data_IF_409196522296
#
_entry.id   IF_409196522296
#
_cell.length_a   1.000
_cell.length_b   1.000
_cell.length_c   1.000
_cell.angle_alpha   90.00
_cell.angle_beta   90.00
_cell.angle_gamma   90.00
#
_symmetry.space_group_name_H-M   'P 1'
#
loop_
_entity.id
_entity.type
_entity.pdbx_description
1 polymer ?
#
# COMPACT_ATOMS: atom_id res chain seq x y z
N UNK A 1 -23.48 41.10 -24.05
CA UNK A 1 -24.16 40.92 -25.55
C UNK A 1 -25.43 40.49 -25.29
N UNK A 2 -26.60 40.85 -26.07
CA UNK A 2 -27.52 41.11 -26.62
C UNK A 2 -27.95 39.96 -27.28
N UNK A 3 -28.56 39.40 -27.61
CA UNK A 3 -29.07 38.46 -28.71
C UNK A 3 -29.34 39.72 -30.13
N UNK A 4 -29.67 40.98 -30.10
CA UNK A 4 -30.00 41.70 -31.41
C UNK A 4 -28.52 41.74 -31.35
N UNK A 5 -27.15 42.07 -31.05
CA UNK A 5 -26.13 42.21 -31.61
C UNK A 5 -25.75 41.25 -32.48
N UNK A 6 -25.98 39.82 -31.64
CA UNK A 6 -26.08 38.91 -32.73
C UNK A 6 -26.93 38.53 -34.10
N UNK A 7 -27.66 39.09 -34.10
CA UNK A 7 -28.12 38.47 -35.61
C UNK A 7 -27.90 40.10 -36.46
N UNK A 8 -27.82 41.21 -35.85
CA UNK A 8 -27.28 42.37 -36.52
C UNK A 8 -25.81 41.57 -37.33
N UNK A 9 -24.94 41.16 -36.37
CA UNK A 9 -23.70 40.82 -36.59
C UNK A 9 -23.52 39.37 -38.21
N UNK A 10 -24.53 38.34 -38.20
CA UNK A 10 -24.85 37.86 -38.63
C UNK A 10 -25.52 38.09 -39.74
N UNK A 11 -26.44 38.97 -39.90
CA UNK A 11 -26.79 39.63 -41.49
C UNK A 11 -25.85 40.27 -41.77
N UNK A 12 -24.89 40.69 -41.08
CA UNK A 12 -23.64 41.63 -42.14
C UNK A 12 -22.97 40.66 -43.12
N UNK A 13 -23.06 39.62 -42.78
CA UNK A 13 -21.97 38.80 -43.67
C UNK A 13 -21.88 38.56 -45.20
N UNK A 14 -21.22 39.43 -45.92
CA UNK A 14 -20.77 39.79 -46.77
C UNK A 14 -21.34 38.43 -47.57
N UNK A 15 -22.16 38.08 -48.57
CA UNK A 15 -22.42 37.41 -49.83
C UNK A 15 -20.60 36.73 -50.38
N UNK A 16 -20.21 37.61 -50.48
CA UNK A 16 -18.63 37.04 -50.96
C UNK A 16 -17.89 36.44 -50.07
N UNK A 17 -18.38 36.32 -48.40
CA UNK A 17 -16.99 35.38 -47.81
C UNK A 17 -17.88 33.88 -48.04
N UNK A 18 -18.84 33.64 -47.86
CA UNK A 18 -19.76 32.85 -48.27
C UNK A 18 -19.33 32.26 -49.32
N UNK A 19 -19.33 32.82 -50.63
CA UNK A 19 -18.85 32.38 -51.81
C UNK A 19 -17.44 31.77 -51.66
N UNK A 20 -16.50 32.56 -50.96
CA UNK A 20 -15.17 32.26 -50.86
C UNK A 20 -15.02 31.07 -50.10
N UNK A 21 -15.53 30.85 -48.94
CA UNK A 21 -15.98 29.72 -48.34
C UNK A 21 -16.27 28.08 -49.20
N UNK A 22 -16.77 28.64 -49.86
CA UNK A 22 -17.37 27.14 -50.90
C UNK A 22 -16.57 27.02 -51.84
N UNK A 23 -15.51 27.41 -51.63
CA UNK A 23 -14.50 27.49 -53.18
C UNK A 23 -12.87 27.17 -52.65
N UNK A 24 -12.78 27.32 -51.15
CA UNK A 24 -11.48 26.86 -50.65
C UNK A 24 -11.26 25.19 -50.53
N UNK A 25 -11.07 24.48 -51.28
CA UNK A 25 -10.41 23.04 -51.30
C UNK A 25 -9.27 23.20 -50.12
N UNK A 26 -9.56 22.48 -48.72
CA UNK A 26 -8.39 22.85 -47.95
C UNK A 26 -7.73 22.04 -48.52
N UNK A 27 -6.28 22.27 -49.42
CA UNK A 27 -5.11 21.17 -49.13
C UNK A 27 -4.27 20.78 -48.12
N UNK A 28 -4.90 19.65 -47.62
CA UNK A 28 -3.86 19.34 -46.24
C UNK A 28 -2.43 19.70 -46.06
N UNK A 29 -1.94 20.74 -45.18
CA UNK A 29 -0.76 21.01 -45.43
C UNK A 29 0.52 19.52 -44.86
N UNK A 30 1.40 19.56 -46.13
CA UNK A 30 2.44 18.46 -46.29
C UNK A 30 3.19 18.54 -44.90
N UNK A 31 3.01 17.07 -43.86
CA UNK A 31 3.30 16.75 -42.63
C UNK A 31 5.16 16.17 -42.82
N UNK A 32 5.34 18.07 -42.39
CA UNK A 32 6.97 18.26 -41.79
C UNK A 32 7.30 17.29 -40.90
N UNK A 33 8.48 16.20 -41.13
CA UNK A 33 9.25 15.10 -40.15
C UNK A 33 9.30 16.54 -38.64
N UNK A 34 9.25 17.33 -38.71
CA UNK A 34 9.83 18.34 -37.50
C UNK A 34 8.50 17.96 -36.16
N UNK A 35 7.36 18.15 -36.39
CA UNK A 35 6.26 17.69 -35.09
C UNK A 35 6.39 16.34 -35.03
N UNK A 36 6.93 15.49 -35.37
CA UNK A 36 7.08 14.17 -34.56
C UNK A 36 8.55 13.31 -34.15
N UNK A 37 9.60 14.20 -34.59
CA UNK A 37 10.60 14.82 -33.29
C UNK A 37 10.50 15.30 -32.50
N UNK A 38 9.09 16.19 -32.27
CA UNK A 38 9.02 16.83 -30.46
C UNK A 38 7.85 16.40 -29.94
N UNK A 39 7.10 15.64 -30.25
CA UNK A 39 6.34 14.62 -29.72
C UNK A 39 7.00 13.71 -28.81
N UNK A 40 7.73 13.14 -29.55
CA UNK A 40 8.91 11.87 -29.50
C UNK A 40 9.71 12.54 -28.49
N UNK A 41 10.29 13.63 -28.39
CA UNK A 41 11.06 14.13 -27.71
C UNK A 41 10.63 14.19 -26.16
N UNK A 42 9.20 14.69 -26.21
CA UNK A 42 8.32 14.69 -25.02
C UNK A 42 8.10 13.49 -24.55
N UNK A 43 7.56 12.55 -25.15
CA UNK A 43 7.81 10.78 -25.13
C UNK A 43 8.71 10.42 -23.87
N UNK A 44 10.11 10.47 -25.06
CA UNK A 44 11.31 9.98 -24.48
C UNK A 44 11.62 10.66 -23.21
N UNK A 45 11.40 12.03 -23.23
CA UNK A 45 11.73 12.71 -21.90
C UNK A 45 11.24 12.51 -20.88
N UNK A 46 9.40 11.85 -20.83
CA UNK A 46 8.66 11.24 -20.21
C UNK A 46 9.07 9.78 -19.85
N UNK A 47 9.81 9.09 -20.78
CA UNK A 47 10.08 7.56 -20.71
C UNK A 47 11.54 7.61 -19.59
N UNK A 48 12.41 8.70 -20.17
CA UNK A 48 13.93 8.77 -19.70
C UNK A 48 13.44 9.55 -18.56
N UNK A 49 12.57 10.02 -17.91
CA UNK A 49 12.01 10.08 -16.42
C UNK A 49 11.12 9.37 -15.55
N UNK A 50 10.90 8.13 -16.34
CA UNK A 50 10.64 6.89 -15.79
C UNK A 50 11.82 6.11 -15.72
N UNK A 51 12.78 6.32 -16.65
CA UNK A 51 13.84 5.13 -16.24
C UNK A 51 14.94 6.06 -15.29
N UNK A 52 14.89 7.40 -15.45
CA UNK A 52 16.42 8.02 -14.82
C UNK A 52 15.91 8.75 -13.38
N UNK A 53 14.30 8.70 -12.68
CA UNK A 53 14.43 9.03 -11.66
C UNK A 53 15.07 8.37 -10.79
N UNK A 54 15.84 8.90 -9.98
CA UNK A 54 16.51 8.15 -8.56
C UNK A 54 14.93 7.43 -7.85
N UNK A 55 14.54 5.97 -7.95
CA UNK A 55 13.61 6.01 -7.11
C UNK A 55 14.72 5.56 -5.63
N UNK A 56 14.00 6.77 -4.86
CA UNK A 56 14.36 7.03 -3.69
C UNK A 56 13.60 5.43 -2.87
N UNK A 57 14.48 4.27 -3.39
CA UNK A 57 14.84 3.17 -2.58
C UNK A 57 15.53 4.02 -1.33
N UNK A 58 14.45 4.02 0.14
CA UNK A 58 15.56 3.88 1.43
C UNK A 58 16.75 2.49 0.65
N UNK A 59 17.66 2.86 0.32
CA UNK A 59 18.87 1.47 -0.04
C UNK A 59 18.71 0.89 1.82
N UNK A 60 18.67 -0.39 1.38
CA UNK A 60 18.88 -1.50 2.84
C UNK A 60 20.37 -1.43 2.72
N UNK A 61 20.59 -0.42 3.50
CA UNK A 61 22.36 -0.77 3.96
C UNK A 61 22.92 -2.34 3.72
N UNK A 62 23.78 -2.36 2.97
CA UNK A 62 25.08 -3.87 2.88
C UNK A 62 23.82 -5.03 2.33
N UNK A 63 24.73 -5.25 1.64
CA UNK A 63 24.39 -7.11 1.52
C UNK A 63 24.76 -8.05 2.86
N UNK A 64 23.58 -8.96 2.56
CA UNK A 64 23.46 -10.12 3.85
C UNK A 64 24.19 -11.41 3.71
N UNK A 65 25.36 -11.83 4.65
CA UNK A 65 26.20 -12.78 4.16
C UNK A 65 25.32 -13.95 4.70
N UNK A 66 24.97 -14.93 4.11
CA UNK A 66 23.93 -16.34 4.31
C UNK A 66 24.89 -17.01 5.74
N UNK A 67 24.37 -16.82 6.92
CA UNK A 67 24.57 -17.55 8.42
C UNK A 67 23.58 -19.09 8.68
N UNK A 68 24.14 -20.46 8.66
CA UNK A 68 23.19 -21.29 8.25
C UNK A 68 23.39 -21.60 10.42
N UNK A 69 22.11 -21.08 10.47
CA UNK A 69 21.54 -21.77 11.94
C UNK A 69 19.45 -22.66 11.88
N UNK A 70 19.99 -23.98 12.00
CA UNK A 70 18.53 -24.63 12.10
C UNK A 70 18.58 -25.06 13.33
N UNK A 71 17.76 -24.45 14.00
CA UNK A 71 17.19 -24.94 15.35
C UNK A 71 15.93 -24.34 15.94
N UNK A 72 15.37 -25.61 15.73
CA UNK A 72 13.59 -25.66 16.29
C UNK A 72 13.54 -25.86 17.39
N UNK A 73 12.95 -25.04 17.80
CA UNK A 73 12.39 -24.79 19.57
C UNK A 73 10.83 -25.19 19.89
N UNK A 74 11.02 -25.68 20.82
CA UNK A 74 9.54 -26.02 21.80
C UNK A 74 9.03 -24.98 22.07
N UNK A 75 7.59 -25.03 22.25
CA UNK A 75 6.66 -23.58 22.64
C UNK A 75 6.45 -24.05 24.29
N UNK A 76 6.14 -22.90 25.18
CA UNK A 76 5.09 -23.04 25.97
C UNK A 76 4.10 -21.49 25.98
N UNK A 77 2.49 -22.04 25.94
CA UNK A 77 1.33 -21.39 25.94
C UNK A 77 0.72 -20.49 24.63
N UNK A 78 -0.27 -21.32 24.69
CA UNK A 78 -1.60 -21.17 23.91
C UNK A 78 -2.16 -19.74 22.76
N UNK A 79 -0.82 -19.62 22.07
CA UNK A 79 -0.99 -18.53 21.16
C UNK A 79 -1.31 -19.34 19.72
N UNK A 80 -2.26 -19.62 18.91
CA UNK A 80 -2.73 -19.81 18.11
C UNK A 80 -1.65 -18.91 16.59
N UNK A 81 -1.05 -20.23 16.32
CA UNK A 81 0.26 -19.52 15.65
C UNK A 81 0.63 -20.21 14.53
N UNK A 82 0.08 -19.69 12.99
CA UNK A 82 -0.25 -20.26 11.69
C UNK A 82 1.04 -18.94 10.80
N UNK A 83 2.28 -20.20 9.91
CA UNK A 83 3.04 -19.47 9.07
C UNK A 83 2.51 -19.95 8.02
N UNK A 84 2.39 -18.58 6.84
CA UNK A 84 1.28 -19.00 5.56
C UNK A 84 2.72 -19.01 4.67
N UNK A 85 3.12 -20.27 4.37
CA UNK A 85 4.18 -20.27 3.32
C UNK A 85 4.08 -19.89 1.74
N UNK A 86 4.97 -19.01 1.29
CA UNK A 86 4.57 -18.69 -0.32
C UNK A 86 5.58 -19.56 -0.63
N UNK A 87 5.09 -19.70 -1.96
CA UNK A 87 6.00 -20.63 -3.19
C UNK A 87 7.23 -19.56 -3.07
N UNK A 88 7.43 -18.50 -3.58
CA UNK A 88 8.47 -17.40 -4.08
C UNK A 88 8.26 -16.20 -3.11
N UNK A 89 9.39 -15.73 -3.24
CA UNK A 89 9.68 -14.11 -2.74
C UNK A 89 8.11 -13.04 -3.64
N UNK A 90 7.15 -12.79 -2.46
CA UNK A 90 5.90 -11.85 -2.59
C UNK A 90 6.61 -10.48 -3.83
N UNK A 91 5.48 -10.05 -4.31
CA UNK A 91 5.10 -9.12 -5.06
C UNK A 91 5.02 -7.62 -3.91
N UNK A 92 5.74 -6.54 -4.17
CA UNK A 92 4.75 -5.97 -3.20
C UNK A 92 4.65 -4.87 -4.21
N UNK A 93 3.54 -4.13 -3.46
CA UNK A 93 2.31 -3.01 -4.36
C UNK A 93 3.82 -1.47 -4.07
N UNK A 94 4.11 -1.24 -5.60
CA UNK A 94 4.92 0.19 -5.40
C UNK A 94 4.01 1.34 -6.23
N UNK A 95 3.43 1.49 -5.68
CA UNK A 95 3.30 2.85 -6.07
C UNK A 95 4.10 3.53 -6.28
N UNK A 96 4.23 3.97 -7.92
CA UNK A 96 5.03 5.63 -8.06
C UNK A 96 4.57 6.68 -7.86
N UNK A 97 5.37 7.51 -7.09
CA UNK A 97 4.75 8.49 -6.18
C UNK A 97 5.82 9.94 -6.60
N UNK A 98 5.29 10.87 -7.72
CA UNK A 98 5.94 12.23 -7.53
C UNK A 98 5.95 12.82 -6.44
N UNK A 99 7.27 13.19 -5.98
CA UNK A 99 7.38 14.08 -4.98
C UNK A 99 8.08 15.17 -5.16
N UNK A 100 7.46 16.25 -4.51
CA UNK A 100 7.86 17.47 -4.95
C UNK A 100 8.76 17.80 -3.54
N UNK A 101 10.27 17.84 -4.33
CA UNK A 101 11.53 18.37 -3.19
C UNK A 101 11.16 19.44 -2.43
N UNK A 102 10.53 20.64 -2.57
CA UNK A 102 10.16 21.55 -2.04
C UNK A 102 9.04 21.28 -0.91
N UNK A 103 8.55 19.93 -0.74
CA UNK A 103 7.35 19.95 -0.29
C UNK A 103 8.24 18.81 1.07
N UNK A 104 9.48 18.42 1.11
CA UNK A 104 10.11 17.96 1.80
C UNK A 104 10.24 18.17 3.22
N UNK A 105 10.15 17.42 4.01
CA UNK A 105 10.80 18.20 5.64
C UNK A 105 11.06 16.91 6.29
N UNK A 106 12.67 17.05 6.55
CA UNK A 106 13.32 16.25 7.19
C UNK A 106 12.86 15.73 8.66
N UNK A 107 13.03 14.64 9.27
CA UNK A 107 12.59 14.25 10.13
C UNK A 107 13.65 13.22 10.58
N UNK A 108 14.18 13.33 11.88
CA UNK A 108 15.13 11.84 12.56
C UNK A 108 13.72 10.83 12.98
N UNK A 109 14.21 9.80 13.39
CA UNK A 109 13.54 8.84 14.09
C UNK A 109 12.88 9.01 15.06
N UNK A 110 13.44 10.13 16.32
CA UNK A 110 12.61 9.90 17.06
C UNK A 110 11.53 10.76 17.02
N UNK A 111 11.10 11.78 16.17
CA UNK A 111 10.05 12.69 15.31
C UNK A 111 9.34 11.82 14.89
N UNK A 112 9.80 10.70 13.64
CA UNK A 112 8.82 9.77 13.70
C UNK A 112 8.39 8.42 14.39
N UNK A 113 9.02 8.47 15.09
CA UNK A 113 8.32 7.46 16.34
C UNK A 113 7.26 9.02 17.53
N UNK A 114 7.22 10.19 17.29
CA UNK A 114 6.26 11.08 18.14
C UNK A 114 5.37 11.09 17.20
N UNK A 115 5.39 11.22 15.62
CA UNK A 115 4.68 11.51 14.47
C UNK A 115 3.82 10.51 14.19
N UNK A 116 3.96 8.92 14.67
CA UNK A 116 2.99 8.20 14.61
C UNK A 116 2.13 7.67 16.16
N UNK A 117 3.46 8.16 17.36
CA UNK A 117 2.52 7.73 18.58
C UNK A 117 3.12 6.70 18.61
N UNK A 118 3.82 6.03 18.46
CA UNK A 118 4.56 4.55 18.64
C UNK A 118 5.79 4.30 19.29
N UNK A 119 6.16 3.71 19.56
CA UNK A 119 7.12 2.94 20.12
C UNK A 119 7.88 1.50 19.94
N UNK A 120 8.89 1.56 20.16
CA UNK A 120 9.62 -0.30 20.11
C UNK A 120 10.17 -0.95 21.02
N UNK A 121 10.23 -1.45 21.34
CA UNK A 121 11.14 -2.78 22.64
C UNK A 121 11.47 -3.73 22.01
N UNK A 122 12.15 -3.78 20.75
CA UNK A 122 12.82 -5.40 19.92
C UNK A 122 14.02 -5.37 20.79
N UNK A 123 14.79 -4.32 20.97
CA UNK A 123 15.72 -4.97 21.89
C UNK A 123 15.66 -5.84 23.12
N UNK A 124 14.62 -5.64 23.77
CA UNK A 124 14.01 -6.60 24.75
C UNK A 124 13.41 -7.89 24.27
N UNK A 125 12.67 -7.85 22.98
CA UNK A 125 12.50 -9.13 22.26
C UNK A 125 13.28 -10.03 21.83
N UNK A 126 14.27 -9.56 20.99
CA UNK A 126 15.01 -10.03 20.67
C UNK A 126 16.89 -8.86 20.85
N UNK A 127 17.33 -9.51 21.93
CA UNK A 127 18.21 -9.15 22.44
C UNK A 127 20.07 -8.50 21.57
N UNK A 128 20.06 -9.02 20.56
CA UNK A 128 21.10 -9.39 19.84
C UNK A 128 20.66 -8.13 18.71
N UNK A 129 19.80 -7.75 18.78
CA UNK A 129 18.75 -6.33 18.18
C UNK A 129 18.76 -5.09 18.34
N UNK A 130 19.93 -4.15 17.53
CA UNK A 130 19.80 -2.49 18.11
C UNK A 130 19.51 -1.63 16.54
N UNK A 131 18.52 -0.71 17.14
CA UNK A 131 18.06 0.30 15.84
C UNK A 131 19.40 0.95 15.13
N UNK A 132 19.38 0.83 14.31
CA UNK A 132 20.23 0.65 13.24
C UNK A 132 20.00 2.48 12.71
N UNK A 133 20.92 2.97 13.14
CA UNK A 133 20.25 4.33 13.04
C UNK A 133 20.73 5.29 11.24
N UNK A 134 19.56 5.53 10.77
CA UNK A 134 19.60 5.72 8.69
C UNK A 134 21.36 6.66 9.00
N UNK A 135 21.72 6.26 7.68
CA UNK A 135 22.89 7.30 7.30
C UNK A 135 22.24 9.09 6.83
N UNK A 136 23.06 9.85 7.81
CA UNK A 136 22.83 11.27 7.55
C UNK A 136 23.12 11.38 6.16
N UNK A 137 23.76 10.69 5.41
CA UNK A 137 23.55 11.04 3.71
C UNK A 137 22.41 11.03 2.86
N UNK A 138 21.32 10.03 3.55
CA UNK A 138 19.70 9.81 3.24
C UNK A 138 19.01 10.65 4.12
N UNK A 139 18.34 11.65 3.65
CA UNK A 139 17.41 12.70 4.16
C UNK A 139 16.27 11.60 4.43
N UNK A 140 15.75 11.43 5.59
CA UNK A 140 14.51 11.04 6.16
C UNK A 140 13.80 12.46 6.45
N UNK A 141 12.48 12.06 6.04
CA UNK A 141 11.46 13.10 6.12
C UNK A 141 10.01 12.75 5.31
N UNK A 142 9.10 13.34 5.43
CA UNK A 142 8.05 13.52 5.24
C UNK A 142 7.14 14.30 4.11
N UNK A 143 6.29 14.15 3.12
CA UNK A 143 6.18 15.26 1.90
C UNK A 143 4.70 16.15 2.41
N UNK A 144 4.60 17.18 2.67
CA UNK A 144 3.44 18.37 3.30
C UNK A 144 3.55 19.12 2.41
N UNK A 145 2.04 19.76 2.01
CA UNK A 145 1.81 21.05 1.45
C UNK A 145 0.86 21.32 2.03
N UNK A 146 0.20 23.06 1.99
CA UNK A 146 -0.56 23.51 2.16
C UNK A 146 -2.31 23.06 1.48
N UNK A 147 -2.20 22.26 0.18
CA UNK A 147 -2.93 21.90 -0.63
C UNK A 147 -3.32 20.28 -0.16
N UNK A 148 -2.44 19.46 -0.17
CA UNK A 148 -2.42 18.18 0.17
C UNK A 148 -2.47 17.63 1.66
N UNK A 149 -2.23 18.67 2.19
CA UNK A 149 -1.39 18.17 3.85
C UNK A 149 -0.05 17.26 3.65
N UNK A 150 -0.18 16.38 4.57
CA UNK A 150 0.88 15.34 4.07
C UNK A 150 0.38 14.31 3.19
N UNK A 151 0.93 14.00 2.47
CA UNK A 151 0.54 13.07 1.14
C UNK A 151 2.14 12.17 1.46
N UNK A 152 3.03 11.92 1.65
CA UNK A 152 3.65 10.64 1.82
C UNK A 152 4.41 10.74 3.08
N UNK A 153 4.21 9.92 3.89
CA UNK A 153 4.99 9.93 5.05
C UNK A 153 5.76 8.72 5.64
N UNK A 154 6.04 7.49 3.83
CA UNK A 154 6.96 6.29 4.89
C UNK A 154 7.55 6.22 5.40
N UNK A 155 8.09 5.43 6.39
CA UNK A 155 9.46 5.35 6.90
C UNK A 155 9.38 3.70 7.71
N UNK A 156 10.82 3.69 7.38
CA UNK A 156 11.23 2.28 7.61
C UNK A 156 12.10 2.26 8.79
N UNK A 157 11.86 1.86 10.05
CA UNK A 157 13.07 1.26 11.03
C UNK A 157 13.26 0.04 10.85
N UNK A 158 14.76 -0.11 11.08
CA UNK A 158 15.83 -1.23 10.66
C UNK A 158 16.10 -1.32 12.06
N UNK A 159 16.15 -3.11 12.75
CA UNK A 159 16.57 -3.04 13.84
C UNK A 159 17.37 -4.53 13.31
N UNK A 160 18.52 -4.89 13.58
CA UNK A 160 19.44 -5.59 13.34
C UNK A 160 20.66 -6.13 14.15
N UNK A 161 21.28 -7.12 13.95
CA UNK A 161 22.27 -7.54 15.31
C UNK A 161 23.82 -6.57 14.30
N UNK A 162 24.80 -6.81 15.14
CA UNK A 162 26.20 -5.58 15.31
C UNK A 162 26.43 -5.76 13.54
N UNK A 163 26.53 -7.30 13.24
CA UNK A 163 27.25 -7.56 11.64
C UNK A 163 25.89 -7.35 10.58
N UNK A 164 24.73 -7.34 10.84
CA UNK A 164 23.76 -7.16 9.84
C UNK A 164 23.40 -8.73 8.86
N UNK A 165 23.83 -9.48 9.61
CA UNK A 165 23.44 -10.79 9.03
C UNK A 165 21.74 -11.46 9.22
N UNK A 166 21.09 -10.76 10.32
CA UNK A 166 20.11 -10.97 10.34
C UNK A 166 18.96 -9.35 11.15
N UNK A 167 18.21 -9.09 10.43
CA UNK A 167 17.30 -7.87 10.55
C UNK A 167 15.83 -7.74 10.31
N UNK A 168 15.23 -6.74 10.82
CA UNK A 168 13.78 -6.68 11.13
C UNK A 168 13.43 -5.06 10.73
N UNK A 169 12.95 -5.18 9.55
CA UNK A 169 12.45 -4.00 9.29
C UNK A 169 11.17 -3.79 9.22
N UNK A 170 10.47 -2.26 9.89
CA UNK A 170 9.14 -2.08 10.26
C UNK A 170 8.85 -0.66 9.03
N UNK A 171 8.32 -0.87 8.41
CA UNK A 171 7.89 0.84 7.50
C UNK A 171 6.54 0.69 8.20
N UNK A 172 6.17 2.16 8.31
CA UNK A 172 4.80 2.71 9.16
C UNK A 172 4.59 3.92 7.92
N UNK A 173 3.24 3.95 7.72
CA UNK A 173 2.78 5.10 6.96
C UNK A 173 1.15 5.50 7.34
N UNK A 174 0.78 6.44 7.52
CA UNK A 174 0.06 7.20 7.79
C UNK A 174 -1.03 7.69 6.25
N UNK A 175 -0.12 7.49 5.27
CA UNK A 175 -0.48 7.92 3.77
C UNK A 175 -0.59 6.64 2.86
N UNK A 176 -1.59 6.67 2.42
CA UNK A 176 -1.88 4.99 1.22
C UNK A 176 -0.72 4.85 0.52
N UNK A 177 0.42 5.03 0.34
CA UNK A 177 1.86 5.08 0.16
C UNK A 177 2.53 4.57 0.99
N UNK A 178 2.30 2.53 1.01
CA UNK A 178 3.49 1.49 1.83
C UNK A 178 3.68 0.30 0.88
N UNK A 179 4.27 -0.44 1.17
CA UNK A 179 4.96 -1.14 0.19
C UNK A 179 4.14 -2.49 0.40
N UNK A 180 2.63 -2.57 0.11
CA UNK A 180 1.63 -3.48 0.74
C UNK A 180 1.71 -5.13 -0.02
N UNK A 181 1.82 -5.72 0.66
CA UNK A 181 1.83 -7.52 -0.12
C UNK A 181 0.62 -7.11 -1.12
N UNK A 182 1.19 -7.65 -2.56
CA UNK A 182 0.17 -8.27 -3.60
C UNK A 182 0.15 -9.96 -3.69
N UNK A 183 -0.55 -10.53 -2.84
CA UNK A 183 -0.76 -12.16 -3.28
C UNK A 183 -1.75 -12.01 -4.65
N UNK A 184 -0.50 -13.10 -5.38
CA UNK A 184 -1.46 -13.39 -6.53
C UNK A 184 -1.96 -14.63 -6.30
N UNK A 185 -3.48 -15.11 -7.18
CA UNK A 185 -3.97 -15.75 -7.38
C UNK A 185 -3.70 -17.49 -7.20
N UNK A 186 -2.49 -17.77 -7.66
CA UNK A 186 -1.80 -18.75 -7.62
C UNK A 186 -0.94 -19.16 -6.52
N UNK A 187 -1.04 -18.61 -5.45
CA UNK A 187 -0.94 -18.80 -3.90
C UNK A 187 -2.33 -18.81 -2.99
N UNK A 188 -3.72 -18.84 -3.92
CA UNK A 188 -5.15 -18.25 -3.15
C UNK A 188 -5.47 -19.93 -2.86
N UNK A 189 -4.79 -21.06 -3.58
CA UNK A 189 -4.91 -22.81 -3.21
C UNK A 189 -5.13 -22.87 -1.52
N UNK A 190 -4.27 -22.23 -1.32
CA UNK A 190 -3.61 -22.23 -0.04
C UNK A 190 -4.48 -21.29 1.27
N UNK A 191 -5.13 -21.91 1.71
CA UNK A 191 -6.10 -20.95 2.66
C UNK A 191 -5.11 -20.77 3.93
N UNK A 192 -5.14 -19.13 3.17
CA UNK A 192 -4.44 -18.00 4.52
C UNK A 192 -5.07 -18.52 5.92
N UNK A 193 -4.53 -18.45 6.44
CA UNK A 193 -4.78 -18.06 8.29
C UNK A 193 -3.72 -17.15 9.31
N UNK A 194 -5.20 -17.05 9.98
CA UNK A 194 -4.45 -15.89 10.84
C UNK A 194 -3.73 -16.65 12.19
N UNK A 195 -2.63 -15.83 12.75
CA UNK A 195 -2.25 -16.27 14.32
C UNK A 195 -3.00 -14.82 14.72
N UNK A 196 -3.04 -15.22 15.98
CA UNK A 196 -3.39 -14.38 17.70
C UNK A 196 -2.66 -14.50 18.25
N UNK A 197 -1.88 -12.56 18.23
CA UNK A 197 -0.67 -12.13 19.26
C UNK A 197 -1.09 -11.09 20.43
N UNK A 198 -1.39 -11.90 21.76
CA UNK A 198 -1.48 -10.66 22.40
C UNK A 198 -3.24 -10.16 22.28
N UNK A 199 -4.15 -11.25 21.58
CA UNK A 199 -5.85 -11.16 21.61
C UNK A 199 -5.93 -10.15 20.31
N UNK A 200 -4.54 -9.79 19.09
CA UNK A 200 -5.01 -9.67 17.99
C UNK A 200 -4.42 -10.13 16.59
N UNK A 201 -5.53 -10.53 16.15
CA UNK A 201 -5.25 -11.34 14.97
C UNK A 201 -4.37 -10.75 14.03
N UNK A 202 -3.23 -11.60 13.34
CA UNK A 202 -2.22 -11.27 11.89
C UNK A 202 -2.09 -12.14 11.58
N UNK A 203 -1.63 -12.06 9.87
CA UNK A 203 -1.30 -12.90 9.01
C UNK A 203 0.05 -12.80 8.91
N UNK A 204 0.39 -14.17 9.18
CA UNK A 204 2.53 -13.99 8.89
C UNK A 204 2.38 -14.93 7.82
N UNK A 205 3.37 -14.53 7.19
CA UNK A 205 4.01 -15.27 5.45
C UNK A 205 5.69 -15.28 5.90
N UNK A 206 6.27 -16.70 5.38
CA UNK A 206 7.10 -16.68 5.11
C UNK A 206 7.66 -17.38 3.46
N UNK A 207 8.43 -16.62 3.29
CA UNK A 207 9.39 -17.28 1.95
C UNK A 207 10.58 -17.02 2.17
N UNK A 208 11.02 -17.72 0.91
CA UNK A 208 12.81 -17.44 0.52
C UNK A 208 13.14 -16.45 -0.13
N UNK A 209 14.25 -15.52 0.09
CA UNK A 209 14.16 -14.07 -0.19
C UNK A 209 14.85 -14.85 -1.88
N UNK A 210 15.15 -14.22 -2.82
CA UNK A 210 16.06 -14.31 -3.58
C UNK A 210 17.40 -14.25 -3.65
N UNK A 211 17.96 -13.86 -2.52
CA UNK A 211 19.26 -14.60 -2.04
C UNK A 211 19.49 -15.33 -1.21
N UNK A 212 18.68 -15.58 -0.98
CA UNK A 212 18.79 -17.50 -0.47
C UNK A 212 18.41 -17.33 1.09
N UNK A 213 17.87 -16.12 1.35
CA UNK A 213 17.37 -15.70 3.03
C UNK A 213 16.40 -16.26 3.32
N UNK A 214 16.02 -16.87 4.39
CA UNK A 214 14.85 -16.83 5.43
C UNK A 214 14.04 -15.57 5.72
N UNK A 215 12.77 -15.33 5.17
CA UNK A 215 12.38 -14.01 5.24
C UNK A 215 10.66 -14.52 6.06
N UNK A 216 10.75 -13.97 6.55
CA UNK A 216 9.47 -13.18 7.24
C UNK A 216 8.08 -12.07 6.85
N UNK A 217 7.12 -11.90 6.72
CA UNK A 217 6.33 -10.43 6.31
C UNK A 217 5.07 -11.06 7.09
N UNK A 218 4.82 -9.81 7.45
CA UNK A 218 3.30 -9.30 8.29
C UNK A 218 2.89 -8.22 7.97
N UNK A 219 2.00 -7.71 7.69
CA UNK A 219 1.19 -6.15 7.44
C UNK A 219 -0.38 -6.67 8.12
N UNK A 220 -0.32 -5.20 8.82
CA UNK A 220 -1.54 -4.51 9.43
C UNK A 220 -2.12 -3.27 9.46
N UNK A 221 -3.38 -2.93 9.87
CA UNK A 221 -3.46 -1.61 9.94
C UNK A 221 -3.98 -1.48 11.36
N UNK A 222 -3.59 -0.49 12.21
CA UNK A 222 -3.85 -0.09 13.36
C UNK A 222 -3.90 1.87 13.61
N UNK A 223 -5.23 1.95 14.17
CA UNK A 223 -5.30 3.72 14.46
C UNK A 223 -4.79 3.95 13.35
N UNK A 224 -5.38 3.74 12.19
CA UNK A 224 -4.92 4.60 10.62
C UNK A 224 -3.46 4.51 10.42
N UNK A 225 -2.37 3.92 10.71
CA UNK A 225 -1.07 3.56 10.47
C UNK A 225 -0.83 2.04 10.21
N UNK A 226 -0.45 2.06 8.67
CA UNK A 226 -0.04 1.06 7.93
C UNK A 226 1.58 0.17 8.63
N UNK A 227 1.15 -0.74 9.10
CA UNK A 227 2.36 -1.77 9.51
C UNK A 227 2.61 -2.72 8.47
N UNK A 228 4.13 -2.51 7.95
CA UNK A 228 4.43 -3.72 7.18
C UNK A 228 5.58 -4.08 7.51
N UNK A 229 5.85 -4.97 8.10
CA UNK A 229 6.94 -5.80 8.89
C UNK A 229 7.43 -7.15 8.05
N UNK A 230 8.78 -6.54 7.48
CA UNK A 230 9.69 -7.97 7.14
C UNK A 230 10.80 -7.88 7.62
N UNK A 231 11.39 -9.49 7.77
CA UNK A 231 12.71 -10.00 8.60
C UNK A 231 13.41 -10.63 7.65
N UNK A 232 14.65 -10.61 7.96
CA UNK A 232 15.82 -11.44 6.91
C UNK A 232 16.75 -12.59 8.01
N UNK A 233 16.44 -13.33 7.21
CA UNK A 233 17.38 -14.53 8.40
C UNK A 233 16.98 -14.33 9.88
N UNK A 234 15.72 -14.32 10.41
CA UNK A 234 15.43 -14.36 11.31
C UNK A 234 14.92 -15.82 11.70
N UNK A 235 14.91 -16.19 13.07
CA UNK A 235 14.35 -17.44 13.51
C UNK A 235 13.28 -16.73 13.50
N UNK A 236 11.98 -17.95 13.36
CA UNK A 236 10.26 -18.01 13.62
C UNK A 236 10.03 -17.73 14.68
N UNK A 237 10.75 -18.16 16.17
CA UNK A 237 10.47 -17.64 17.45
C UNK A 237 11.19 -16.13 17.14
N UNK A 238 12.27 -15.77 16.80
CA UNK A 238 12.73 -14.21 17.55
C UNK A 238 11.63 -13.64 16.15
N UNK A 239 11.38 -13.93 15.03
CA UNK A 239 10.14 -12.96 14.44
C UNK A 239 9.24 -12.58 15.40
N UNK A 240 8.45 -13.44 15.54
CA UNK A 240 7.72 -13.88 16.88
C UNK A 240 7.61 -13.01 17.50
N UNK A 241 8.40 -13.41 18.78
CA UNK A 241 8.83 -12.14 19.71
C UNK A 241 8.85 -11.10 19.07
N UNK A 242 9.76 -10.65 18.17
CA UNK A 242 9.87 -9.19 17.85
C UNK A 242 8.50 -8.39 17.04
N UNK A 243 7.65 -9.34 16.71
CA UNK A 243 5.84 -9.26 16.10
C UNK A 243 5.14 -9.14 17.52
N UNK A 244 5.53 -9.76 18.11
CA UNK A 244 4.43 -10.05 19.53
C UNK A 244 5.08 -8.34 20.64
N UNK A 245 5.85 -7.80 20.41
CA UNK A 245 6.72 -6.58 20.72
C UNK A 245 5.59 -5.53 20.08
N UNK A 246 5.86 -5.49 18.97
CA UNK A 246 5.10 -4.39 18.10
C UNK A 246 3.84 -4.48 18.63
N UNK A 247 3.19 -5.65 18.20
CA UNK A 247 1.64 -5.16 19.30
C UNK A 247 1.47 -5.07 20.67
N UNK A 248 1.88 -5.68 21.50
CA UNK A 248 2.05 -5.12 22.78
C UNK A 248 2.20 -3.01 23.02
N UNK A 249 3.20 -3.14 22.40
CA UNK A 249 3.60 -1.80 22.20
C UNK A 249 2.79 -0.47 21.56
N UNK A 250 2.04 -1.04 20.88
CA UNK A 250 1.36 0.00 20.02
C UNK A 250 -0.34 -0.46 19.82
N UNK A 251 -0.68 -1.51 20.09
CA UNK A 251 -2.14 -2.17 19.80
C UNK A 251 -2.86 -2.10 20.72
N UNK A 252 -3.74 -1.54 21.27
CA UNK A 252 -4.38 -1.48 22.28
C UNK A 252 -5.93 -2.20 21.82
N UNK A 253 -5.67 -4.11 22.13
CA UNK A 253 -6.33 -5.20 22.08
C UNK A 253 -7.95 -5.16 22.86
N UNK A 254 -7.49 -4.50 23.56
CA UNK A 254 -8.87 -4.42 24.82
C UNK A 254 -10.05 -2.89 23.80
N UNK A 255 -9.55 -1.98 23.53
CA UNK A 255 -10.48 -0.69 22.87
C UNK A 255 -10.32 -1.21 21.69
N UNK A 256 -9.55 -2.25 21.15
CA UNK A 256 -10.10 -2.54 19.31
C UNK A 256 -9.92 -3.92 19.32
N UNK A 257 -11.18 -4.63 19.65
CA UNK A 257 -11.53 -6.09 19.73
C UNK A 257 -11.37 -6.59 17.99
N UNK A 258 -9.78 -7.77 17.97
CA UNK A 258 -9.36 -7.58 17.13
C UNK A 258 -9.02 -9.21 16.83
N UNK A 259 -9.25 -10.35 17.58
CA UNK A 259 -9.10 -11.48 17.87
C UNK A 259 -9.37 -12.19 16.22
N UNK A 260 -8.91 -13.82 15.97
CA UNK A 260 -8.64 -13.92 15.17
C UNK A 260 -10.27 -14.59 14.64
N UNK A 261 -11.13 -14.55 15.72
CA UNK A 261 -12.38 -15.21 15.81
C UNK A 261 -13.60 -13.99 15.87
N UNK A 262 -12.97 -12.42 16.09
CA UNK A 262 -13.97 -11.39 16.28
C UNK A 262 -14.87 -10.92 15.42
N UNK A 263 -16.15 -10.90 15.35
CA UNK A 263 -16.36 -10.22 13.84
C UNK A 263 -16.69 -8.69 13.71
N UNK A 264 -16.12 -8.50 12.91
CA UNK A 264 -16.55 -6.63 12.69
C UNK A 264 -17.50 -6.66 10.99
N UNK A 265 -18.24 -5.02 11.82
CA UNK A 265 -19.13 -4.99 10.54
C UNK A 265 -18.65 -3.34 10.28
N UNK A 266 -18.51 -3.18 8.62
CA UNK A 266 -18.44 -1.99 7.87
C UNK A 266 -19.12 -1.40 7.45
N UNK A 267 -20.12 -0.15 6.95
CA UNK A 267 -20.86 0.25 6.54
C UNK A 267 -19.76 0.97 5.16
N UNK A 268 -20.20 1.44 3.60
CA UNK A 268 -19.56 2.09 3.23
C UNK A 268 -20.17 1.86 1.60
N UNK A 269 -19.79 2.79 0.43
CA UNK A 269 -20.32 2.93 -0.55
C UNK A 269 -18.97 1.94 -1.68
N UNK A 270 -19.73 1.41 -2.54
CA UNK A 270 -18.88 1.24 -3.79
C UNK A 270 -18.56 2.14 -4.65
N UNK A 271 -17.37 1.79 -4.40
CA UNK A 271 -16.31 2.43 -5.51
C UNK A 271 -15.65 2.48 -6.73
N UNK A 272 -15.74 0.60 -6.55
CA UNK A 272 -14.89 0.25 -7.89
C UNK A 272 -15.44 -1.16 -7.69
N UNK A 273 -16.01 -1.63 -9.10
CA UNK A 273 -16.18 -3.23 -9.16
C UNK A 273 -15.14 -4.35 -10.25
N UNK A 274 -14.74 -5.19 -9.80
CA UNK A 274 -13.58 -5.61 -10.82
C UNK A 274 -14.61 -7.25 -10.44
N UNK A 275 -15.23 -7.22 -12.02
CA UNK A 275 -15.80 -8.52 -12.04
C UNK A 275 -15.27 -9.69 -12.35
N UNK A 276 -13.56 -9.50 -13.13
CA UNK A 276 -12.72 -10.39 -13.46
C UNK A 276 -11.84 -10.95 -12.07
N UNK A 277 -11.70 -10.02 -11.53
CA UNK A 277 -10.90 -10.61 -9.92
C UNK A 277 -12.05 -10.85 -8.97
N UNK A 278 -13.34 -11.08 -8.98
CA UNK A 278 -14.31 -11.30 -8.36
C UNK A 278 -14.20 -10.27 -7.28
N UNK A 279 -13.94 -8.95 -7.17
CA UNK A 279 -13.78 -8.00 -5.75
C UNK A 279 -14.44 -6.60 -6.37
N UNK A 280 -14.82 -6.07 -5.25
CA UNK A 280 -15.28 -4.97 -4.47
C UNK A 280 -14.63 -4.18 -4.21
N UNK A 281 -14.80 -2.52 -4.38
CA UNK A 281 -13.76 -1.91 -3.28
C UNK A 281 -14.82 -0.74 -2.55
N UNK A 282 -14.85 -0.81 -1.63
CA UNK A 282 -15.48 0.26 -0.98
C UNK A 282 -15.02 1.21 -0.01
N UNK A 283 -16.04 2.54 -0.19
CA UNK A 283 -15.65 4.14 1.01
C UNK A 283 -16.08 4.04 2.24
N UNK A 284 -14.98 3.38 3.38
CA UNK A 284 -15.71 3.21 4.53
C UNK A 284 -15.65 4.85 5.88
N UNK A 285 -15.08 5.62 5.08
CA UNK A 285 -15.12 6.73 5.62
C UNK A 285 -14.36 7.93 5.11
N UNK A 286 -13.70 8.47 5.80
CA UNK A 286 -12.93 9.92 5.45
C UNK A 286 -10.82 9.28 5.79
N UNK A 287 -10.24 9.61 4.67
CA UNK A 287 -8.75 9.21 5.14
C UNK A 287 -8.22 8.38 3.52
N UNK A 288 -6.50 8.26 4.67
CA UNK A 288 -6.02 7.64 3.50
C UNK A 288 -6.29 5.87 3.04
N UNK A 289 -6.77 5.38 4.51
CA UNK A 289 -6.82 3.99 4.12
C UNK A 289 -8.56 3.79 4.76
N UNK A 290 -9.62 4.66 3.98
CA UNK A 290 -10.80 4.77 4.18
C UNK A 290 -11.48 3.29 2.83
N UNK A 291 -10.57 3.23 1.71
CA UNK A 291 -11.16 2.26 0.90
C UNK A 291 -10.98 0.86 1.37
N UNK A 292 -11.58 -0.08 1.74
CA UNK A 292 -11.64 -1.68 1.88
C UNK A 292 -11.97 -2.40 0.35
N UNK A 293 -10.72 -3.36 0.07
CA UNK A 293 -11.14 -4.44 -0.76
C UNK A 293 -11.57 -5.30 -0.63
N UNK A 294 -12.84 -6.07 -1.29
CA UNK A 294 -13.66 -7.34 -0.33
C UNK A 294 -13.97 -8.32 -1.61
N UNK A 295 -12.71 -9.43 -1.06
CA UNK A 295 -13.06 -10.65 -2.50
C UNK A 295 -13.97 -11.12 -2.25
N UNK A 296 -15.21 -11.36 -3.02
CA UNK A 296 -16.58 -12.15 -2.83
C UNK A 296 -16.86 -13.71 -3.62
N UNK A 297 -17.56 -14.22 -3.14
CA UNK A 297 -18.10 -15.89 -3.56
C UNK A 297 -17.90 -15.35 -4.68
N UNK A 298 -17.64 -16.60 -5.66
CA UNK A 298 -17.08 -16.79 -7.19
C UNK A 298 -18.80 -16.37 -7.66
N UNK A 299 -18.36 -15.08 -8.62
CA UNK A 299 -19.22 -14.44 -9.49
C UNK A 299 -20.12 -13.69 -9.12
N UNK A 300 -19.90 -13.23 -7.77
CA UNK A 300 -20.65 -12.57 -7.00
C UNK A 300 -20.78 -10.86 -7.33
N UNK A 301 -19.19 -10.82 -7.61
CA UNK A 301 -19.24 -8.57 -8.10
C UNK A 301 -20.25 -8.18 -8.76
N UNK A 302 -20.56 -9.01 -10.00
CA UNK A 302 -21.80 -8.36 -10.96
C UNK A 302 -23.09 -8.08 -9.66
N UNK A 303 -23.02 -8.12 -8.63
CA UNK A 303 -24.57 -7.92 -7.94
C UNK A 303 -24.38 -6.64 -7.71
N UNK A 304 -22.93 -6.02 -7.98
CA UNK A 304 -22.63 -4.81 -7.07
C UNK A 304 -22.75 -3.89 -8.33
N UNK A 305 -22.82 -2.52 -8.05
CA UNK A 305 -23.01 -1.34 -8.66
C UNK A 305 -21.93 -0.25 -7.70
N UNK A 306 -21.36 0.71 -8.90
CA UNK A 306 -20.55 1.42 -8.16
C UNK A 306 -21.81 2.79 -7.49
N UNK A 307 -21.61 3.00 -6.58
CA UNK A 307 -23.08 3.97 -5.73
C UNK A 307 -23.43 3.07 -5.04
N UNK A 308 -24.02 1.90 -5.06
CA UNK A 308 -24.63 1.14 -3.71
C UNK A 308 -24.04 1.39 -2.50
N UNK A 309 -24.64 1.10 -1.49
CA UNK A 309 -24.16 1.07 -0.41
C UNK A 309 -24.36 -0.33 0.37
N UNK A 310 -23.19 -0.83 1.15
CA UNK A 310 -23.51 -2.38 1.51
C UNK A 310 -22.73 -2.05 2.90
N UNK A 311 -23.15 -2.88 3.87
CA UNK A 311 -22.81 -3.58 4.40
C UNK A 311 -22.08 -4.61 4.77
N UNK A 312 -20.85 -4.57 5.14
CA UNK A 312 -19.70 -5.29 4.86
C UNK A 312 -19.52 -6.58 6.40
N UNK A 313 -19.96 -7.69 6.75
CA UNK A 313 -19.39 -8.19 7.96
C UNK A 313 -18.29 -9.48 7.90
N UNK A 314 -16.78 -9.22 8.24
CA UNK A 314 -15.83 -9.95 8.66
C UNK A 314 -15.63 -10.69 9.93
N UNK A 315 -14.65 -11.58 9.55
CA UNK A 315 -13.95 -12.30 10.69
C UNK A 315 -12.39 -11.82 10.94
N UNK A 316 -11.87 -11.65 12.37
CA UNK A 316 -10.15 -11.30 12.23
C UNK A 316 -10.07 -9.96 11.53
N UNK A 317 -8.88 -9.22 11.51
CA UNK A 317 -8.64 -8.43 10.98
C UNK A 317 -7.81 -8.61 9.14
N UNK A 318 -8.16 -7.71 8.74
CA UNK A 318 -7.84 -7.60 7.10
C UNK A 318 -6.23 -8.34 7.32
N UNK A 319 -6.72 -9.62 6.05
CA UNK A 319 -5.01 -10.48 6.43
C UNK A 319 -4.38 -9.59 5.15
N UNK A 320 -4.52 -8.64 4.39
CA UNK A 320 -3.39 -7.83 3.95
C UNK A 320 -4.01 -6.33 4.34
N UNK A 321 -3.35 -5.17 4.28
CA UNK A 321 -3.89 -3.87 4.32
C UNK A 321 -4.99 -3.44 3.31
N UNK A 322 -5.62 -3.05 3.94
CA UNK A 322 -7.47 -2.77 3.42
C UNK A 322 -7.91 -3.98 2.26
N UNK A 323 -7.81 -5.30 2.91
CA UNK A 323 -8.49 -6.30 1.90
C UNK A 323 -8.98 -7.64 2.84
N UNK A 324 -9.80 -7.64 2.57
CA UNK A 324 -11.07 -8.74 2.84
C UNK A 324 -10.94 -9.57 1.79
N UNK A 325 -10.75 -10.66 2.55
CA UNK A 325 -10.61 -11.85 1.74
C UNK A 325 -11.55 -12.61 1.59
N UNK A 326 -12.25 -13.61 0.87
CA UNK A 326 -13.39 -14.21 0.76
C UNK A 326 -13.68 -15.00 2.09
N UNK A 327 -12.75 -15.74 2.65
CA UNK A 327 -12.75 -16.71 3.67
C UNK A 327 -13.43 -15.58 5.24
N UNK A 328 -12.89 -14.69 5.21
CA UNK A 328 -13.12 -13.91 6.27
C UNK A 328 -14.40 -12.89 6.12
N UNK A 329 -15.21 -13.24 4.63
CA UNK A 329 -16.48 -12.28 4.27
C UNK A 329 -17.40 -13.20 5.23
N UNK A 330 -18.11 -13.03 6.04
CA UNK A 330 -19.65 -13.61 6.83
C UNK A 330 -20.61 -13.12 6.07
N UNK A 331 -20.87 -12.05 5.57
CA UNK A 331 -21.46 -11.88 4.86
C UNK A 331 -21.63 -10.60 4.31
N UNK A 332 -22.02 -9.96 2.92
CA UNK A 332 -22.17 -8.64 2.27
C UNK A 332 -23.51 -8.49 1.97
N UNK A 333 -24.41 -6.84 2.64
CA UNK A 333 -25.79 -6.93 2.13
C UNK A 333 -25.48 -5.50 1.61
N UNK A 334 -26.52 -5.59 0.12
CA UNK A 334 -26.94 -3.89 -0.24
C UNK A 334 -27.92 -3.48 1.59
N UNK A 335 -27.37 -2.03 1.63
CA UNK A 335 -28.50 -1.40 2.27
C UNK A 335 -28.81 -0.70 1.42
N UNK A 336 -30.42 -1.56 1.44
CA UNK A 336 -31.23 -0.55 0.60
C UNK A 336 -31.77 0.88 1.39
N UNK A 337 -32.17 2.01 0.49
CA UNK A 337 -32.61 3.33 0.74
C UNK A 337 -34.24 2.83 0.70
#
# INVERSE_FOLDING_TARGET
MNNMELFEAIGEIDSDLITRCENEVVHAPKQTWVRRLSVAACLCLVMLCIFTLPIFKQAPNTPITPGNNSSQPTTPNNALLYINQLKQEPSFQNSVISLNVNDFIAMTDDEFLKYYGISFSINRAVPAFELQLLNPANNNGIFRNSSRGTYYDSHTFVFANAVNTQRLEITLSKTAYYPGLIIGTDESTTQLKQSELGGFAVTIFQYAGKDGSTCFYTEFLNNGIAYCITSYNLSQKDYTAALSSVIADNVNTEANKSGAKNAHMVTGTVNAVDENANLISISVGDGAFSTLRVYLPDGEAKRYSVGDQVEVSYVGNPITICTIWERQLKSINTVNG
#
